data_IF_023915530952
#
_entry.id   IF_023915530952
#
_cell.length_a   1.000
_cell.length_b   1.000
_cell.length_c   1.000
_cell.angle_alpha   90.00
_cell.angle_beta   90.00
_cell.angle_gamma   90.00
#
_symmetry.space_group_name_H-M   'P 1'
#
loop_
_entity.id
_entity.type
_entity.pdbx_description
1 polymer ?
#
# COMPACT_ATOMS: atom_id res chain seq x y z
N UNK A 1 53.71 -16.26 21.53
CA UNK A 1 52.17 -16.98 21.01
C UNK A 1 51.22 -16.23 20.46
N UNK A 2 51.60 -14.51 20.06
CA UNK A 2 50.63 -14.08 19.00
C UNK A 2 51.25 -13.89 17.60
N UNK A 3 52.31 -14.34 17.00
CA UNK A 3 52.60 -14.73 15.47
C UNK A 3 52.57 -15.96 14.80
N UNK A 4 52.29 -17.19 15.45
CA UNK A 4 51.98 -18.03 15.18
C UNK A 4 50.82 -18.38 14.76
N UNK A 5 49.87 -17.96 15.64
CA UNK A 5 48.61 -17.54 15.44
C UNK A 5 48.00 -16.87 14.45
N UNK A 6 48.32 -15.89 14.34
CA UNK A 6 47.76 -15.03 13.35
C UNK A 6 48.29 -15.22 11.73
N UNK A 7 49.70 -16.20 11.32
CA UNK A 7 49.86 -16.70 10.49
C UNK A 7 49.48 -18.03 10.24
N UNK A 8 48.19 -18.58 11.02
CA UNK A 8 47.73 -19.77 10.64
C UNK A 8 46.71 -19.33 10.51
N UNK A 9 46.14 -17.83 11.17
CA UNK A 9 44.35 -17.37 10.53
C UNK A 9 44.49 -17.41 9.50
N UNK A 10 45.88 -16.42 9.29
CA UNK A 10 46.33 -15.93 7.73
C UNK A 10 46.00 -16.58 6.55
N UNK A 11 46.31 -18.16 7.07
CA UNK A 11 46.20 -19.36 5.69
C UNK A 11 45.19 -19.52 6.03
N UNK A 12 44.53 -20.17 7.17
CA UNK A 12 43.10 -20.13 7.00
C UNK A 12 42.54 -19.21 5.89
N UNK A 13 42.20 -18.10 5.84
CA UNK A 13 41.91 -17.10 5.69
C UNK A 13 41.86 -17.35 3.95
N UNK A 14 43.21 -17.15 3.66
CA UNK A 14 43.80 -17.44 2.23
C UNK A 14 43.05 -18.31 1.61
N UNK A 15 42.82 -19.72 2.71
CA UNK A 15 42.22 -20.71 2.01
C UNK A 15 41.09 -20.65 1.43
N UNK A 16 39.92 -20.42 2.59
CA UNK A 16 38.36 -20.24 2.37
C UNK A 16 38.40 -19.34 0.93
N UNK A 17 38.94 -18.20 1.30
CA UNK A 17 38.75 -16.85 -0.05
C UNK A 17 39.33 -17.54 -1.23
N UNK A 18 39.77 -18.75 -1.57
CA UNK A 18 40.40 -18.90 -3.17
C UNK A 18 39.50 -19.99 -3.23
N UNK A 19 38.66 -20.75 -2.39
CA UNK A 19 37.81 -21.60 -2.05
C UNK A 19 36.21 -20.93 -2.92
N UNK A 20 35.67 -20.22 -2.05
CA UNK A 20 34.65 -18.96 -2.74
C UNK A 20 35.05 -18.65 -3.47
N UNK A 21 36.54 -17.80 -3.94
CA UNK A 21 36.39 -16.82 -5.17
C UNK A 21 36.34 -17.94 -6.34
N UNK A 22 36.73 -19.21 -6.15
CA UNK A 22 36.63 -20.64 -7.30
C UNK A 22 35.30 -20.99 -7.52
N UNK A 23 34.55 -21.06 -6.42
CA UNK A 23 33.48 -21.56 -6.67
C UNK A 23 32.28 -20.23 -7.33
N UNK A 24 32.49 -18.87 -6.60
CA UNK A 24 32.24 -17.73 -7.05
C UNK A 24 32.19 -17.52 -8.91
N UNK A 25 33.82 -17.85 -9.18
CA UNK A 25 33.47 -18.16 -10.80
C UNK A 25 33.12 -19.22 -11.68
N UNK A 26 33.11 -20.73 -11.12
CA UNK A 26 32.57 -21.32 -11.68
C UNK A 26 31.12 -21.66 -11.42
N UNK A 27 30.68 -21.14 -10.36
CA UNK A 27 29.05 -20.49 -10.38
C UNK A 27 28.48 -19.34 -10.74
N UNK A 28 29.08 -18.38 -11.20
CA UNK A 28 28.52 -16.93 -11.29
C UNK A 28 27.43 -16.78 -11.91
N UNK A 29 27.15 -17.88 -13.04
CA UNK A 29 25.76 -17.19 -14.00
C UNK A 29 24.40 -17.75 -12.98
N UNK A 30 25.23 -19.19 -12.46
CA UNK A 30 23.68 -19.44 -11.73
C UNK A 30 23.50 -18.42 -10.56
N UNK A 31 24.66 -17.88 -9.73
CA UNK A 31 24.06 -16.86 -8.99
C UNK A 31 24.00 -15.49 -9.17
N UNK A 32 23.88 -15.03 -10.19
CA UNK A 32 23.42 -14.44 -11.08
C UNK A 32 21.85 -14.53 -11.41
N UNK A 33 21.52 -15.45 -11.75
CA UNK A 33 20.08 -16.03 -12.20
C UNK A 33 19.13 -16.23 -10.75
N UNK A 34 19.94 -16.40 -10.04
CA UNK A 34 19.24 -16.51 -8.17
C UNK A 34 18.98 -15.19 -7.99
N UNK A 35 19.97 -14.38 -7.91
CA UNK A 35 19.69 -13.09 -8.19
C UNK A 35 18.90 -12.52 -8.18
N UNK A 36 18.63 -12.63 -9.63
CA UNK A 36 17.69 -11.88 -10.50
C UNK A 36 16.16 -13.00 -10.34
N UNK A 37 16.28 -14.14 -10.46
CA UNK A 37 14.77 -14.72 -9.62
C UNK A 37 14.17 -14.12 -8.32
N UNK A 38 15.33 -13.82 -6.95
CA UNK A 38 14.83 -13.11 -5.73
C UNK A 38 14.78 -11.82 -6.01
N UNK A 39 15.24 -11.10 -6.74
CA UNK A 39 14.43 -9.78 -7.51
C UNK A 39 12.86 -10.15 -7.80
N UNK A 40 12.60 -10.29 -9.05
CA UNK A 40 11.42 -11.12 -9.24
C UNK A 40 10.15 -11.70 -8.16
N UNK A 41 11.00 -11.99 -7.53
CA UNK A 41 10.06 -12.85 -6.40
C UNK A 41 9.71 -11.88 -5.01
N UNK A 42 10.63 -11.01 -5.02
CA UNK A 42 10.24 -9.99 -4.30
C UNK A 42 9.53 -8.32 -5.08
N UNK A 43 9.69 -8.43 -5.96
CA UNK A 43 8.86 -7.10 -7.23
C UNK A 43 7.38 -8.10 -6.86
N UNK A 44 7.37 -9.25 -7.07
CA UNK A 44 5.75 -10.14 -7.20
C UNK A 44 5.10 -10.35 -5.81
N UNK A 45 6.06 -10.60 -5.01
CA UNK A 45 5.34 -10.12 -3.61
C UNK A 45 5.15 -9.01 -2.93
N UNK A 46 6.01 -7.81 -3.55
CA UNK A 46 5.23 -6.33 -2.62
C UNK A 46 4.56 -5.99 -3.48
N UNK A 47 4.12 -6.34 -4.97
CA UNK A 47 3.22 -5.84 -5.70
C UNK A 47 1.76 -6.51 -5.06
N UNK A 48 1.67 -7.96 -4.65
CA UNK A 48 0.58 -9.25 -4.54
C UNK A 48 0.46 -8.64 -2.92
N UNK A 49 1.26 -7.97 -2.07
CA UNK A 49 0.78 -7.60 -0.66
C UNK A 49 0.12 -6.37 -0.80
N UNK A 50 0.98 -5.37 -1.48
CA UNK A 50 0.45 -4.41 -0.99
C UNK A 50 -0.88 -4.57 -1.70
N UNK A 51 -1.29 -4.73 -2.71
CA UNK A 51 -2.91 -4.96 -3.39
C UNK A 51 -3.46 -5.31 -2.29
N UNK A 52 -3.38 -6.69 -1.98
CA UNK A 52 -3.89 -7.66 -1.06
C UNK A 52 -4.36 -6.88 0.28
N UNK A 53 -3.42 -6.78 0.76
CA UNK A 53 -3.22 -5.59 2.51
C UNK A 53 -3.72 -4.02 1.80
N UNK A 54 -3.64 -3.38 1.24
CA UNK A 54 -5.08 -2.16 0.87
C UNK A 54 -6.09 -2.46 0.66
N UNK A 55 -6.54 -4.19 0.24
CA UNK A 55 -7.70 -4.36 -0.08
C UNK A 55 -8.33 -5.06 1.46
N UNK A 56 -7.78 -5.62 2.25
CA UNK A 56 -7.94 -5.79 2.99
C UNK A 56 -7.92 -4.59 4.42
N UNK A 57 -7.15 -3.97 4.45
CA UNK A 57 -7.71 -2.51 5.21
C UNK A 57 -8.76 -1.58 4.74
N UNK A 58 -9.15 -1.80 3.60
CA UNK A 58 -10.40 -1.07 3.23
C UNK A 58 -11.61 -1.55 3.69
N UNK A 59 -11.28 -3.04 4.14
CA UNK A 59 -12.35 -3.93 4.39
C UNK A 59 -12.66 -3.59 5.85
N UNK A 60 -11.42 -3.97 6.63
CA UNK A 60 -11.05 -3.61 7.95
C UNK A 60 -11.87 -2.22 8.06
N UNK A 61 -11.20 -1.07 7.91
CA UNK A 61 -12.09 0.44 8.16
C UNK A 61 -13.27 0.47 7.57
N UNK A 62 -13.96 -0.68 7.37
CA UNK A 62 -15.61 -0.21 7.03
C UNK A 62 -15.55 1.00 6.14
N UNK A 63 -15.03 0.91 4.53
CA UNK A 63 -14.86 2.05 4.26
C UNK A 63 -16.56 2.30 3.19
N UNK A 64 -16.91 0.89 3.13
CA UNK A 64 -18.38 0.88 2.52
C UNK A 64 -19.43 1.62 3.19
N UNK A 65 -19.49 0.58 4.80
CA UNK A 65 -20.06 0.84 5.73
C UNK A 65 -20.16 2.89 5.64
N UNK A 66 -19.18 3.53 5.98
CA UNK A 66 -19.36 5.09 6.62
C UNK A 66 -19.27 5.40 5.01
N UNK A 67 -19.29 5.23 4.03
CA UNK A 67 -19.47 5.87 2.86
C UNK A 67 -21.15 5.90 2.97
N UNK A 68 -21.88 5.12 3.07
CA UNK A 68 -23.26 4.67 2.89
C UNK A 68 -23.85 5.36 3.77
N UNK A 69 -23.40 5.59 4.91
CA UNK A 69 -23.71 6.55 6.48
C UNK A 69 -24.03 7.51 6.03
N UNK A 70 -22.81 8.25 5.31
CA UNK A 70 -22.53 9.80 5.21
C UNK A 70 -23.24 9.99 4.07
N UNK A 71 -23.48 8.97 2.92
CA UNK A 71 -24.44 9.33 1.28
C UNK A 71 -25.97 9.86 2.52
N UNK A 72 -26.21 8.49 2.91
CA UNK A 72 -27.76 8.69 3.87
C UNK A 72 -27.85 10.24 4.51
N UNK A 73 -27.30 10.25 5.11
CA UNK A 73 -27.10 11.65 5.68
C UNK A 73 -26.90 12.57 4.59
N UNK A 74 -26.44 12.89 3.61
CA UNK A 74 -26.23 14.07 2.70
C UNK A 74 -27.71 13.83 1.90
N UNK A 75 -27.94 13.00 1.06
CA UNK A 75 -29.69 12.63 0.61
C UNK A 75 -30.82 12.97 1.75
N UNK A 76 -30.40 12.50 3.05
CA UNK A 76 -31.87 13.19 3.72
C UNK A 76 -32.06 14.76 3.47
N UNK A 77 -33.50 14.22 3.76
CA UNK A 77 -34.33 15.90 3.37
C UNK A 77 -33.98 16.49 4.60
N UNK A 78 -33.24 17.72 4.78
CA UNK A 78 -33.09 18.15 6.26
C UNK A 78 -34.22 19.76 6.23
N UNK A 79 -35.12 19.74 5.40
CA UNK A 79 -36.02 20.56 5.80
C UNK A 79 -35.63 22.12 6.23
N UNK A 80 -36.11 22.37 7.74
CA UNK A 80 -35.74 23.23 8.50
C UNK A 80 -34.48 23.93 8.96
N UNK A 81 -33.59 23.03 8.62
CA UNK A 81 -32.17 23.03 9.11
C UNK A 81 -31.46 24.03 7.51
N UNK A 82 -32.15 23.61 6.68
CA UNK A 82 -31.36 24.83 5.99
C UNK A 82 -31.47 26.36 5.93
N UNK A 83 -32.45 26.91 6.52
CA UNK A 83 -32.47 27.95 6.81
C UNK A 83 -31.49 28.42 7.87
N UNK A 84 -30.61 27.45 8.82
CA UNK A 84 -29.57 27.66 9.54
C UNK A 84 -28.52 27.74 8.78
N UNK A 85 -27.62 29.04 9.01
CA UNK A 85 -26.57 29.18 8.56
C UNK A 85 -25.46 28.25 8.81
N UNK A 86 -25.59 27.89 10.17
CA UNK A 86 -24.55 26.78 10.92
C UNK A 86 -24.90 25.56 10.26
N UNK A 87 -26.02 25.08 10.01
CA UNK A 87 -26.15 23.76 9.34
C UNK A 87 -25.59 23.69 7.84
N UNK A 88 -25.84 24.99 7.27
CA UNK A 88 -25.24 24.80 5.75
C UNK A 88 -23.90 24.87 5.79
N UNK A 89 -23.05 25.04 6.62
CA UNK A 89 -21.76 25.55 7.05
C UNK A 89 -21.22 24.28 7.12
N UNK A 90 -21.78 23.29 8.17
CA UNK A 90 -21.56 22.17 8.81
C UNK A 90 -22.06 20.95 7.59
N UNK A 91 -22.61 21.00 6.68
CA UNK A 91 -23.16 20.25 5.49
C UNK A 91 -22.59 20.29 4.53
N UNK A 92 -21.74 21.45 4.07
CA UNK A 92 -20.74 21.59 3.41
C UNK A 92 -19.31 21.06 3.60
N UNK A 93 -19.20 21.11 4.99
CA UNK A 93 -17.66 20.27 5.30
C UNK A 93 -18.33 19.20 5.30
N UNK A 94 -19.46 18.61 6.08
CA UNK A 94 -19.69 17.22 5.75
C UNK A 94 -19.39 16.23 3.98
N UNK A 95 -19.89 17.37 2.98
CA UNK A 95 -19.53 17.04 2.01
C UNK A 95 -17.98 16.85 1.35
N UNK A 96 -17.34 17.73 1.94
CA UNK A 96 -16.18 18.36 1.53
C UNK A 96 -15.23 16.91 2.30
N UNK A 97 -15.49 16.26 3.17
CA UNK A 97 -15.08 14.85 3.93
C UNK A 97 -15.54 13.99 3.32
N UNK A 98 -16.68 14.03 3.06
CA UNK A 98 -17.33 12.83 1.91
C UNK A 98 -16.58 12.50 1.05
N UNK A 99 -16.23 13.64 -0.31
CA UNK A 99 -15.52 13.46 -1.30
C UNK A 99 -14.13 13.05 -1.00
N UNK A 100 -13.23 13.59 0.03
CA UNK A 100 -12.06 13.07 0.35
C UNK A 100 -12.13 11.88 0.65
N UNK A 101 -12.81 11.22 1.37
CA UNK A 101 -13.34 9.87 2.60
C UNK A 101 -13.23 8.89 1.05
N UNK A 102 -14.46 9.03 -0.16
CA UNK A 102 -14.49 8.42 -1.06
C UNK A 102 -13.21 8.53 -2.25
N UNK A 103 -12.59 9.62 -2.48
CA UNK A 103 -11.27 9.69 -2.76
C UNK A 103 -10.05 8.52 -2.34
N UNK A 104 -10.27 8.55 -1.14
CA UNK A 104 -9.18 7.84 -0.12
C UNK A 104 -9.61 6.22 -0.81
N UNK A 105 -11.21 6.09 -0.27
CA UNK A 105 -11.43 5.16 -1.03
C UNK A 105 -11.16 4.10 -2.02
N UNK A 106 -11.04 5.13 -3.05
CA UNK A 106 -10.62 4.59 -4.86
C UNK A 106 -9.36 5.04 -4.92
N UNK A 107 -8.59 5.39 -4.68
CA UNK A 107 -7.09 5.29 -4.87
C UNK A 107 -6.24 4.11 -3.65
N UNK A 108 -5.47 3.76 -4.70
CA UNK A 108 -4.88 2.39 -4.71
C UNK A 108 -4.27 2.38 -4.06
N UNK A 109 -3.35 1.14 -3.46
CA UNK A 109 -1.90 1.41 -2.82
C UNK A 109 -1.17 1.95 -3.47
N UNK A 110 -0.84 2.12 -4.59
CA UNK A 110 0.14 3.18 -5.16
C UNK A 110 -0.31 4.89 -5.20
N UNK A 111 -1.02 5.12 -4.42
CA UNK A 111 -1.53 6.34 -4.25
C UNK A 111 -2.39 7.08 -5.93
N UNK A 112 -2.54 6.16 -6.68
CA UNK A 112 -3.33 6.25 -7.95
C UNK A 112 -4.76 6.11 -7.38
N UNK A 113 -5.99 7.22 -8.09
CA UNK A 113 -7.38 6.93 -8.16
C UNK A 113 -7.81 6.36 -9.46
N UNK A 114 -8.33 4.96 -8.62
CA UNK A 114 -9.32 4.20 -9.77
C UNK A 114 -10.18 4.55 -9.95
N UNK A 115 -10.56 5.01 -11.77
CA UNK A 115 -11.63 4.93 -12.61
C UNK A 115 -12.64 3.41 -11.82
N UNK A 116 -12.68 2.62 -12.36
CA UNK A 116 -13.26 0.81 -12.15
C UNK A 116 -13.00 0.71 -10.42
N UNK A 117 -14.22 1.46 -9.92
CA UNK A 117 -13.97 0.96 -8.23
C UNK A 117 -15.38 0.98 -7.78
N UNK A 118 -15.56 -0.11 -7.22
CA UNK A 118 -17.22 -0.43 -6.38
C UNK A 118 -17.56 0.74 -5.41
N UNK A 119 -16.23 1.63 -5.44
CA UNK A 119 -17.12 2.73 -5.04
C UNK A 119 -17.65 3.82 -5.67
N UNK A 120 -17.77 3.83 -7.00
CA UNK A 120 -18.62 4.53 -8.10
C UNK A 120 -20.05 4.67 -7.74
N UNK A 121 -20.65 3.54 -7.23
CA UNK A 121 -21.75 3.95 -6.76
C UNK A 121 -22.09 5.10 -5.79
N UNK A 122 -21.22 5.29 -4.82
CA UNK A 122 -20.99 6.70 -4.21
C UNK A 122 -20.99 7.83 -4.91
N UNK A 123 -20.28 7.93 -5.97
CA UNK A 123 -19.78 9.10 -6.68
C UNK A 123 -20.75 10.04 -7.12
N UNK A 124 -22.27 9.64 -7.53
CA UNK A 124 -23.13 10.14 -7.58
C UNK A 124 -24.47 10.30 -6.64
N UNK A 125 -23.63 11.02 -5.86
CA UNK A 125 -24.75 11.28 -4.47
C UNK A 125 -25.41 12.37 -5.04
N UNK A 126 -27.05 12.55 -5.33
CA UNK A 126 -27.80 13.25 -5.75
C UNK A 126 -27.93 14.55 -4.44
N UNK A 127 -27.72 15.68 -4.28
CA UNK A 127 -27.74 16.36 -3.74
C UNK A 127 -29.26 17.11 -3.84
N UNK A 128 -30.19 16.61 -2.98
CA UNK A 128 -31.77 16.88 -3.36
C UNK A 128 -31.64 18.62 -3.58
N UNK A 129 -31.87 19.09 -4.64
CA UNK A 129 -31.85 20.75 -4.49
C UNK A 129 -33.50 21.02 -4.75
#
# INVERSE_FOLDING_TARGET
>A
MGEAFKRQVKRIQESWFVVILGFLFEYWFEILITILSLILVKLLVDRLLSNFLDRIYKMCFNYDGTLAEMRKLLESDHGELWNTPEFCIAYLKMHDAYQTFLNAARTDASGKLRRDTAYEQYAAVNIAS
#
